data_IF_864593587732
#
_entry.id   IF_864593587732
#
_cell.length_a   1.000
_cell.length_b   1.000
_cell.length_c   1.000
_cell.angle_alpha   90.00
_cell.angle_beta   90.00
_cell.angle_gamma   90.00
#
_symmetry.space_group_name_H-M   'P 1'
#
loop_
_entity.id
_entity.type
_entity.pdbx_description
1 polymer ?
#
# COMPACT_ATOMS: atom_id res chain seq x y z
N UNK A 1 15.38 -7.12 -9.67
CA UNK A 1 14.03 -6.07 -10.27
C UNK A 1 13.76 -5.84 -8.94
N UNK A 2 13.93 -5.83 -7.60
CA UNK A 2 13.55 -5.50 -6.70
C UNK A 2 14.05 -4.17 -6.37
N UNK A 3 15.24 -3.77 -6.50
CA UNK A 3 15.96 -2.21 -6.26
C UNK A 3 15.40 -1.20 -6.73
N UNK A 4 14.11 -1.62 -7.92
CA UNK A 4 13.87 -0.12 -8.61
C UNK A 4 12.47 0.29 -7.83
N UNK A 5 11.63 -0.56 -7.18
CA UNK A 5 9.86 -0.40 -6.49
C UNK A 5 11.27 0.67 -4.79
N UNK A 6 12.11 -0.84 -4.36
CA UNK A 6 11.93 -0.08 -3.09
C UNK A 6 12.88 1.28 -2.78
N UNK A 7 13.81 1.58 -4.03
CA UNK A 7 14.18 3.35 -4.29
C UNK A 7 13.22 4.09 -4.30
N UNK A 8 11.72 3.68 -5.10
CA UNK A 8 10.65 5.00 -5.10
C UNK A 8 9.61 5.00 -3.95
N UNK A 9 9.72 3.64 -3.22
CA UNK A 9 9.42 4.12 -1.87
C UNK A 9 10.06 4.67 -1.22
N UNK A 10 11.14 4.42 -0.89
CA UNK A 10 12.12 5.41 -0.03
C UNK A 10 12.42 6.70 -0.73
N UNK A 11 12.09 7.11 -1.83
CA UNK A 11 11.98 8.86 -2.27
C UNK A 11 10.47 8.94 -1.40
N UNK A 12 9.35 8.30 -2.19
CA UNK A 12 7.98 8.57 -1.80
C UNK A 12 7.88 9.39 -0.01
N UNK A 13 9.07 8.07 0.48
CA UNK A 13 9.23 8.20 2.07
C UNK A 13 9.94 9.58 2.75
N UNK A 14 10.67 9.84 1.58
CA UNK A 14 11.02 11.56 2.22
C UNK A 14 10.74 12.43 1.89
N UNK A 15 9.89 12.59 0.49
CA UNK A 15 8.79 13.44 0.36
C UNK A 15 7.62 13.84 1.40
N UNK A 16 7.45 12.56 1.89
CA UNK A 16 5.89 12.69 2.42
C UNK A 16 6.58 13.30 3.80
N UNK A 17 7.80 12.57 4.56
CA UNK A 17 7.95 13.23 5.55
C UNK A 17 8.18 14.93 5.77
N UNK A 18 8.65 15.42 4.08
CA UNK A 18 8.76 16.40 4.27
C UNK A 18 7.48 17.73 4.67
N UNK A 19 6.25 16.90 4.09
CA UNK A 19 5.37 17.39 4.60
C UNK A 19 4.21 16.94 5.70
N UNK A 20 5.25 16.37 6.71
CA UNK A 20 4.66 15.90 8.08
C UNK A 20 3.68 14.54 7.76
N UNK A 21 3.82 13.87 6.98
CA UNK A 21 3.53 12.82 6.67
C UNK A 21 4.28 11.25 6.48
N UNK A 22 3.52 10.22 7.02
CA UNK A 22 4.53 8.42 7.14
C UNK A 22 4.00 8.38 5.92
N UNK A 23 4.85 7.46 5.26
CA UNK A 23 3.91 6.30 4.32
C UNK A 23 3.94 5.12 4.58
N UNK A 24 2.62 4.78 3.76
CA UNK A 24 1.53 3.32 3.96
C UNK A 24 1.89 3.01 2.84
N UNK A 25 2.30 2.04 2.76
CA UNK A 25 2.86 1.21 1.05
C UNK A 25 1.99 -0.39 1.57
N UNK A 26 0.95 -0.60 0.25
CA UNK A 26 0.69 -1.80 0.50
C UNK A 26 0.62 -2.50 -1.05
N UNK A 27 0.68 -4.12 -1.07
CA UNK A 27 1.33 -4.56 -1.87
C UNK A 27 0.02 -5.40 -2.27
N UNK A 28 -0.61 -5.77 -3.74
CA UNK A 28 -0.94 -7.21 -3.64
C UNK A 28 -0.99 -7.75 -4.78
N UNK A 29 0.22 -9.17 -4.62
CA UNK A 29 0.62 -9.86 -5.58
C UNK A 29 -0.19 -10.69 -5.91
N UNK A 30 -0.70 -11.22 -6.75
CA UNK A 30 -1.61 -12.42 -7.47
C UNK A 30 -0.39 -12.94 -8.36
N UNK A 31 0.08 -14.26 -8.42
CA UNK A 31 1.07 -14.76 -9.28
C UNK A 31 -0.10 -15.90 -10.08
N UNK A 32 -0.28 -16.09 -11.01
CA UNK A 32 -0.71 -17.22 -11.92
C UNK A 32 -0.08 -17.90 -12.44
N UNK A 33 -0.53 -19.06 -13.02
CA UNK A 33 0.57 -19.87 -13.85
C UNK A 33 1.07 -19.06 -15.24
N UNK A 34 0.20 -18.27 -15.68
CA UNK A 34 -0.03 -17.16 -16.43
C UNK A 34 1.40 -16.03 -16.89
N UNK A 35 1.58 -15.62 -15.93
CA UNK A 35 2.23 -14.26 -15.23
C UNK A 35 1.45 -13.86 -14.06
N UNK A 36 2.05 -12.69 -13.51
CA UNK A 36 0.99 -12.43 -12.13
C UNK A 36 1.65 -10.87 -12.44
N UNK A 37 0.50 -9.91 -11.65
CA UNK A 37 0.69 -8.28 -11.33
C UNK A 37 0.62 -8.13 -10.09
N UNK A 38 1.92 -7.56 -9.43
CA UNK A 38 2.36 -6.87 -8.28
C UNK A 38 1.19 -5.39 -8.18
N UNK A 39 0.40 -5.12 -7.67
CA UNK A 39 -0.26 -3.56 -7.81
C UNK A 39 0.42 -3.16 -6.05
N UNK A 40 1.08 -2.28 -6.05
CA UNK A 40 1.39 -1.24 -4.93
C UNK A 40 0.90 0.18 -5.44
N UNK A 41 0.33 0.27 -3.44
CA UNK A 41 -0.35 1.56 -3.95
C UNK A 41 0.49 2.34 -2.24
N UNK A 42 1.14 3.54 -2.26
CA UNK A 42 1.45 4.81 -1.18
C UNK A 42 0.43 5.21 -1.25
N UNK A 43 0.46 5.17 0.53
CA UNK A 43 -1.04 6.32 0.90
C UNK A 43 0.24 6.93 1.97
N UNK A 44 0.42 8.31 1.73
CA UNK A 44 0.96 9.33 3.08
C UNK A 44 -0.40 9.37 4.00
N UNK A 45 0.08 9.16 5.43
CA UNK A 45 -0.84 8.98 6.63
C UNK A 45 -0.17 10.00 7.61
N UNK A 46 -0.66 10.87 8.23
CA UNK A 46 -0.56 11.99 9.10
C UNK A 46 0.29 11.38 10.19
N UNK A 47 1.62 11.90 10.46
CA UNK A 47 2.38 11.32 12.13
C UNK A 47 1.43 11.11 12.83
N UNK A 48 0.42 11.98 13.42
CA UNK A 48 0.09 11.59 14.78
C UNK A 48 -1.23 10.29 14.54
N UNK A 49 -1.23 9.84 13.35
CA UNK A 49 -1.74 8.21 12.76
C UNK A 49 -1.04 7.14 13.02
N UNK A 50 0.20 7.79 12.48
CA UNK A 50 1.32 6.38 11.91
C UNK A 50 0.85 5.40 13.22
N UNK A 51 1.27 5.50 14.51
CA UNK A 51 0.81 4.45 15.59
C UNK A 51 -0.09 3.57 15.48
N UNK A 52 -1.00 4.02 14.91
CA UNK A 52 -2.59 3.57 14.74
C UNK A 52 -2.77 2.61 13.31
N UNK A 53 -2.06 2.67 12.55
CA UNK A 53 -1.77 1.72 11.11
C UNK A 53 -1.77 0.48 11.37
N UNK A 54 -1.12 0.08 12.32
CA UNK A 54 -1.47 -2.13 12.46
C UNK A 54 -2.52 -2.07 13.16
N UNK A 55 -2.12 -1.40 13.90
CA UNK A 55 -4.00 -2.02 14.81
C UNK A 55 -5.41 -1.94 13.92
N UNK A 56 -4.99 -0.70 12.91
CA UNK A 56 -6.53 -0.45 12.37
C UNK A 56 -6.23 -1.89 11.24
N UNK A 57 -4.79 -2.26 10.63
CA UNK A 57 -5.17 -3.40 9.67
C UNK A 57 -5.37 -5.06 10.07
N UNK A 58 -4.66 -5.10 11.56
CA UNK A 58 -5.29 -5.85 12.42
C UNK A 58 -6.85 -6.46 12.60
N UNK A 59 -7.31 -5.15 12.61
CA UNK A 59 -8.78 -5.00 13.10
C UNK A 59 -10.06 -4.97 12.16
N UNK A 60 -9.82 -4.38 11.28
CA UNK A 60 -10.23 -4.98 9.82
C UNK A 60 -10.03 -5.96 9.32
N UNK A 61 -8.57 -6.44 9.21
CA UNK A 61 -8.67 -8.06 9.24
C UNK A 61 -9.15 -9.11 9.70
N UNK A 62 -9.17 -8.85 10.60
CA UNK A 62 -10.45 -9.75 11.43
C UNK A 62 -11.47 -9.65 11.18
N UNK A 63 -12.32 -8.79 10.47
CA UNK A 63 -13.73 -8.79 10.07
C UNK A 63 -13.79 -9.19 8.62
N UNK A 64 -12.49 -9.28 7.99
CA UNK A 64 -12.75 -9.85 6.61
C UNK A 64 -11.89 -11.40 6.60
N UNK A 65 -11.60 -12.11 7.89
CA UNK A 65 -11.15 -13.48 7.99
C UNK A 65 -9.44 -13.15 6.91
N UNK A 66 -8.93 -12.13 7.24
CA UNK A 66 -7.65 -12.03 7.08
C UNK A 66 -6.36 -11.60 7.65
N UNK A 67 -6.18 -12.91 8.30
CA UNK A 67 -4.90 -13.00 8.79
C UNK A 67 -3.70 -12.71 8.67
N UNK A 68 -2.47 -11.97 10.01
CA UNK A 68 -1.35 -11.77 8.92
C UNK A 68 0.20 -12.82 9.65
N UNK A 69 0.77 -13.32 9.19
CA UNK A 69 1.53 -14.23 9.41
C UNK A 69 2.33 -13.73 10.25
N UNK A 70 2.68 -14.58 11.24
CA UNK A 70 3.90 -14.20 12.06
C UNK A 70 5.31 -13.89 12.16
N UNK A 71 5.89 -14.87 10.96
CA UNK A 71 6.76 -14.61 9.84
C UNK A 71 6.71 -13.59 8.78
N UNK A 72 6.63 -12.36 8.70
CA UNK A 72 6.25 -12.25 7.20
C UNK A 72 7.63 -11.93 6.82
N UNK A 73 9.08 -12.29 6.78
CA UNK A 73 9.46 -13.03 6.11
C UNK A 73 9.83 -13.84 5.40
N UNK A 74 9.77 -14.66 6.30
CA UNK A 74 9.14 -16.20 5.62
C UNK A 74 8.13 -16.65 4.62
N UNK A 75 7.12 -15.89 5.24
CA UNK A 75 5.75 -15.51 4.60
C UNK A 75 6.07 -15.21 3.07
N UNK A 76 6.64 -14.29 2.57
CA UNK A 76 7.22 -13.91 1.54
C UNK A 76 8.19 -14.23 0.97
N UNK A 77 9.20 -15.05 1.62
CA UNK A 77 9.65 -16.45 0.54
C UNK A 77 9.69 -17.30 0.04
N UNK A 78 8.41 -18.10 0.82
CA UNK A 78 7.36 -19.42 0.60
C UNK A 78 6.72 -18.50 -0.90
N UNK A 79 6.59 -17.24 -0.79
CA UNK A 79 6.11 -16.73 -2.55
C UNK A 79 6.75 -16.54 -3.43
N UNK A 80 7.89 -17.19 -3.19
CA UNK A 80 9.39 -16.22 -4.25
C UNK A 80 9.13 -17.57 -5.42
N UNK A 81 8.96 -16.63 -6.52
CA UNK A 81 9.37 -17.84 -7.60
C UNK A 81 8.10 -18.39 -8.06
N UNK A 82 6.94 -16.92 -8.03
CA UNK A 82 5.67 -17.08 -8.41
C UNK A 82 4.80 -18.47 -7.74
N UNK A 83 5.33 -18.40 -6.70
CA UNK A 83 5.04 -19.94 -5.82
C UNK A 83 3.59 -18.93 -4.90
N UNK A 84 2.53 -18.72 -4.92
CA UNK A 84 1.65 -17.53 -3.94
C UNK A 84 1.33 -16.59 -3.95
N UNK A 85 0.08 -15.95 -3.57
CA UNK A 85 -0.31 -14.96 -4.35
C UNK A 85 -0.09 -14.30 -2.47
N UNK A 86 -0.07 -12.89 -2.18
CA UNK A 86 -0.03 -12.19 -0.91
C UNK A 86 -0.43 -10.95 -0.70
N UNK A 87 -0.78 -10.43 0.25
CA UNK A 87 -1.35 -9.03 0.68
C UNK A 87 0.02 -8.85 1.50
N UNK A 88 0.61 -7.60 1.42
CA UNK A 88 1.96 -7.02 2.06
C UNK A 88 1.36 -5.96 2.02
N UNK A 89 1.57 -5.26 3.82
CA UNK A 89 1.84 -3.76 3.71
C UNK A 89 3.32 -3.90 4.40
N UNK A 90 3.99 -2.36 4.43
CA UNK A 90 5.10 -1.81 5.01
C UNK A 90 4.29 -0.92 5.95
N UNK A 91 4.98 -0.77 7.47
CA UNK A 91 4.29 0.21 8.12
C UNK A 91 5.39 1.35 8.37
N UNK A 92 4.67 2.27 8.89
CA UNK A 92 5.11 3.65 8.69
C UNK A 92 6.66 3.74 9.56
N UNK A 93 7.02 2.57 10.62
CA UNK A 93 8.54 1.96 11.93
C UNK A 93 9.44 0.96 10.25
N UNK A 94 8.94 0.86 9.26
CA UNK A 94 9.62 -0.19 8.89
C UNK A 94 9.42 -1.40 8.91
N UNK A 95 8.72 -1.89 9.98
CA UNK A 95 7.97 -3.07 9.58
C UNK A 95 7.37 -3.69 8.61
N UNK A 96 6.96 -4.96 8.78
CA UNK A 96 5.81 -5.52 7.22
C UNK A 96 4.92 -5.94 8.12
N UNK A 97 3.80 -6.36 7.12
CA UNK A 97 3.04 -7.22 7.86
C UNK A 97 2.49 -8.36 6.50
N UNK A 98 2.53 -9.51 6.13
CA UNK A 98 1.92 -10.36 5.08
C UNK A 98 0.72 -11.24 5.64
N UNK A 99 -0.07 -11.31 4.51
CA UNK A 99 -1.28 -12.18 4.53
C UNK A 99 -1.04 -13.09 3.55
N UNK A 100 -0.66 -14.63 3.52
CA UNK A 100 -0.65 -15.26 2.69
C UNK A 100 -2.45 -15.34 1.65
N UNK A 101 -2.75 -15.29 0.60
CA UNK A 101 -3.89 -15.44 0.03
C UNK A 101 -3.85 -17.32 -0.35
N UNK A 102 -4.87 -17.83 -0.40
CA UNK A 102 -5.57 -18.89 -0.72
C UNK A 102 -6.30 -19.30 -1.65
N UNK A 103 -5.64 -20.07 -2.60
CA UNK A 103 -6.38 -20.03 -4.43
C UNK A 103 -7.80 -20.10 -4.28
N UNK A 104 -8.11 -20.37 -3.25
CA UNK A 104 -10.16 -20.34 -3.03
C UNK A 104 -11.01 -19.75 -2.22
N UNK A 105 -9.84 -18.70 -1.90
CA UNK A 105 -10.75 -17.43 -1.07
C UNK A 105 -10.66 -16.30 -1.27
N UNK A 106 -11.90 -15.56 -1.51
CA UNK A 106 -11.75 -13.83 -2.45
C UNK A 106 -10.55 -13.07 -1.55
N UNK A 107 -10.36 -12.63 -2.31
CA UNK A 107 -9.32 -11.35 -1.58
C UNK A 107 -9.79 -10.20 -2.23
N UNK A 108 -10.36 -9.30 -1.90
CA UNK A 108 -10.58 -7.45 -1.77
C UNK A 108 -9.10 -6.71 -2.44
N UNK A 109 -9.33 -6.39 -3.68
CA UNK A 109 -7.88 -5.83 -3.46
C UNK A 109 -7.95 -4.33 -3.67
N UNK A 110 -9.19 -3.90 -2.81
CA UNK A 110 -9.58 -2.38 -2.00
C UNK A 110 -9.29 -2.50 -0.21
N UNK A 111 -8.80 -3.55 0.21
CA UNK A 111 -8.35 -4.03 1.70
C UNK A 111 -7.34 -3.05 2.22
N UNK A 112 -6.80 -2.94 1.50
CA UNK A 112 -5.87 -1.30 1.78
C UNK A 112 -6.42 -0.20 1.49
N UNK A 113 -6.83 -0.06 0.81
CA UNK A 113 -7.47 1.34 1.00
C UNK A 113 -8.90 1.32 1.50
N UNK A 114 -9.51 0.31 1.95
CA UNK A 114 -10.58 0.42 2.98
C UNK A 114 -10.46 0.54 4.40
N UNK A 115 -8.94 -0.45 4.62
CA UNK A 115 -8.57 -0.06 5.98
C UNK A 115 -7.78 1.80 6.37
N UNK A 116 -7.55 2.36 5.04
CA UNK A 116 -6.49 3.83 5.05
C UNK A 116 -8.17 4.54 5.08
N UNK A 117 -8.58 5.01 4.24
CA UNK A 117 -9.83 5.70 4.14
C UNK A 117 -10.87 5.68 5.36
N UNK A 118 -10.76 4.41 6.10
CA UNK A 118 -11.47 4.14 7.37
C UNK A 118 -10.15 4.88 8.92
N UNK A 119 -8.95 4.73 8.91
CA UNK A 119 -8.04 5.36 9.52
C UNK A 119 -8.32 6.85 9.53
N UNK A 120 -8.47 7.22 8.30
CA UNK A 120 -8.21 9.05 7.70
C UNK A 120 -9.76 9.48 8.19
N UNK A 121 -10.85 8.81 8.22
CA UNK A 121 -11.95 9.36 8.30
C UNK A 121 -12.58 9.82 6.67
N UNK A 122 -12.66 9.15 5.88
CA UNK A 122 -12.49 9.51 4.58
C UNK A 122 -12.89 9.01 3.85
N UNK A 123 -14.42 7.85 4.43
CA UNK A 123 -15.39 6.39 3.58
C UNK A 123 -15.80 6.85 2.34
N UNK A 124 -15.54 8.00 2.37
CA UNK A 124 -16.23 8.28 0.26
C UNK A 124 -15.06 7.98 -0.50
N UNK A 125 -13.85 7.53 -0.12
CA UNK A 125 -12.76 8.05 -0.92
C UNK A 125 -12.42 6.40 -1.32
N UNK A 126 -13.73 5.43 -0.45
CA UNK A 126 -13.44 4.12 -0.79
C UNK A 126 -13.85 3.68 -2.17
N UNK A 127 -15.01 4.43 -2.74
CA UNK A 127 -15.38 3.85 -4.32
C UNK A 127 -14.16 5.19 -5.35
N UNK A 128 -13.96 4.27 -5.76
CA UNK A 128 -12.90 5.05 -6.59
C UNK A 128 -13.67 5.33 -7.69
N UNK A 129 -14.37 4.55 -8.10
CA UNK A 129 -15.38 5.38 -9.19
C UNK A 129 -16.16 6.75 -8.83
N UNK A 130 -16.44 6.85 -7.50
CA UNK A 130 -17.55 8.27 -7.21
C UNK A 130 -16.04 9.15 -6.79
N UNK A 131 -15.35 8.71 -5.97
CA UNK A 131 -13.84 9.29 -6.08
C UNK A 131 -12.95 10.09 -7.12
N UNK A 132 -13.80 10.60 -8.22
CA UNK A 132 -13.21 11.35 -9.49
C UNK A 132 -12.80 12.92 -9.22
N UNK A 133 -12.32 13.14 -9.60
CA UNK A 133 -12.13 14.89 -9.82
C UNK A 133 -12.62 15.40 -11.07
N UNK A 134 -12.87 16.44 -11.57
CA UNK A 134 -12.89 17.36 -12.75
C UNK A 134 -12.19 17.23 -13.41
N UNK A 135 -11.37 17.17 -14.31
CA UNK A 135 -10.05 16.90 -15.42
C UNK A 135 -8.99 17.79 -15.12
N UNK A 136 -9.50 19.12 -14.80
CA UNK A 136 -8.32 20.32 -14.44
C UNK A 136 -8.16 20.55 -13.31
N UNK A 137 -8.55 19.73 -12.32
CA UNK A 137 -8.44 19.56 -10.65
C UNK A 137 -7.19 18.51 -10.96
N UNK A 138 -7.48 17.00 -11.84
CA UNK A 138 -7.00 16.00 -11.55
C UNK A 138 -5.47 16.33 -12.25
N UNK A 139 -5.52 17.28 -13.30
CA UNK A 139 -4.40 17.57 -13.74
C UNK A 139 -3.62 18.52 -13.05
N UNK A 140 -4.49 19.55 -12.44
CA UNK A 140 -3.46 20.20 -11.38
C UNK A 140 -2.43 20.05 -10.48
N UNK A 141 -3.53 19.15 -9.28
CA UNK A 141 -2.92 17.73 -8.55
C UNK A 141 -1.59 16.79 -9.07
N UNK A 142 -1.88 16.38 -10.14
CA UNK A 142 -0.57 15.31 -11.13
C UNK A 142 0.59 16.51 -11.10
N UNK A 143 0.11 17.54 -11.32
CA UNK A 143 1.60 18.68 -11.62
C UNK A 143 1.98 18.83 -10.44
N UNK A 144 1.17 19.06 -9.31
CA UNK A 144 1.88 19.61 -7.87
C UNK A 144 2.66 18.06 -7.29
N UNK A 145 1.93 17.15 -7.43
CA UNK A 145 2.51 16.38 -7.22
C UNK A 145 4.07 15.73 -8.13
N UNK A 146 4.15 16.37 -9.50
CA UNK A 146 5.39 15.97 -10.18
C UNK A 146 6.77 17.38 -9.55
N UNK A 147 6.06 18.31 -9.04
CA UNK A 147 6.99 19.53 -8.57
C UNK A 147 7.47 18.90 -7.39
N UNK A 148 6.57 18.41 -6.51
CA UNK A 148 6.93 18.05 -4.96
C UNK A 148 7.96 16.67 -4.98
N UNK A 149 7.58 15.59 -6.19
CA UNK A 149 8.53 14.45 -5.87
C UNK A 149 10.16 14.84 -6.84
N UNK A 150 10.18 15.97 -7.40
CA UNK A 150 11.17 16.14 -8.37
C UNK A 150 12.75 15.97 -7.65
N UNK A 151 12.83 16.45 -6.30
CA UNK A 151 13.77 16.75 -5.63
C UNK A 151 14.64 15.49 -4.94
N UNK A 152 13.35 14.39 -5.31
CA UNK A 152 13.03 13.09 -4.37
C UNK A 152 13.73 11.62 -5.56
N UNK A 153 13.20 12.45 -6.95
CA UNK A 153 13.21 11.14 -7.99
C UNK A 153 14.33 10.59 -8.43
N UNK A 154 14.37 9.03 -8.18
CA UNK A 154 15.71 8.63 -7.98
C UNK A 154 15.68 8.00 -9.31
N UNK A 155 15.56 8.21 -10.47
CA UNK A 155 15.67 8.48 -11.55
C UNK A 155 16.23 9.53 -12.90
N UNK A 156 16.22 10.19 -11.91
CA UNK A 156 16.92 12.02 -12.26
C UNK A 156 18.51 11.26 -12.03
#
# INVERSE_FOLDING_TARGET
MHCARDRHKAALRSMYAKYGAAIVAFEVGRLSTKGGHAHVQAVPVPLALKDKVEDAFRAEGRLMGIDFEEDADAALAACAGGRGSYFRVDLPDGRKMVHLMKDHVPFGIQFGRQVLVSLLGMPERLDWKACTLAEDEDRADAQAFKAAFLPFDPTL
#
